data_IF_031189252343
#
_entry.id   IF_031189252343
#
_cell.length_a   1.000
_cell.length_b   1.000
_cell.length_c   1.000
_cell.angle_alpha   90.00
_cell.angle_beta   90.00
_cell.angle_gamma   90.00
#
_symmetry.space_group_name_H-M   'P 1'
#
loop_
_entity.id
_entity.type
_entity.pdbx_description
1 polymer ?
#
# COMPACT_ATOMS: atom_id res chain seq x y z
N UNK A 1 6.31 22.01 -10.77
CA UNK A 1 5.47 20.58 -10.39
C UNK A 1 5.76 20.16 -9.32
N UNK A 2 4.48 20.70 -8.47
CA UNK A 2 4.56 20.35 -6.58
C UNK A 2 4.86 18.70 -6.79
N UNK A 3 5.37 18.13 -5.73
CA UNK A 3 5.27 16.69 -4.71
C UNK A 3 3.42 16.70 -5.20
N UNK A 4 2.80 16.94 -5.19
CA UNK A 4 1.32 16.76 -5.16
C UNK A 4 1.39 16.16 -6.59
N UNK A 5 1.48 17.20 -8.21
CA UNK A 5 1.64 16.71 -9.26
C UNK A 5 2.24 15.29 -9.42
N UNK A 6 3.28 14.72 -9.20
CA UNK A 6 3.93 13.77 -9.47
C UNK A 6 3.39 12.25 -8.55
N UNK A 7 2.91 12.79 -7.56
CA UNK A 7 1.98 11.76 -6.92
C UNK A 7 0.77 11.35 -7.36
N UNK A 8 0.02 12.43 -8.36
CA UNK A 8 -1.14 11.97 -9.03
C UNK A 8 -1.04 11.61 -10.23
N UNK A 9 -0.21 11.46 -10.83
CA UNK A 9 0.25 11.33 -11.82
C UNK A 9 1.06 9.47 -12.00
N UNK A 10 1.46 9.52 -11.02
CA UNK A 10 1.66 7.69 -10.58
C UNK A 10 0.65 7.20 -9.67
N UNK A 11 -0.90 7.58 -9.54
CA UNK A 11 -1.67 7.17 -9.02
C UNK A 11 -2.82 7.32 -9.69
N UNK A 12 -3.21 8.05 -10.43
CA UNK A 12 -3.68 7.74 -11.76
C UNK A 12 -4.10 6.39 -12.42
N UNK A 13 -3.10 5.93 -13.36
CA UNK A 13 -2.63 4.74 -13.74
C UNK A 13 -3.14 3.46 -13.26
N UNK A 14 -3.28 2.93 -11.71
CA UNK A 14 -3.73 2.45 -10.81
C UNK A 14 -5.28 2.53 -10.67
N UNK A 15 -6.33 3.40 -10.75
CA UNK A 15 -7.53 3.21 -10.91
C UNK A 15 -7.82 2.79 -12.20
N UNK A 16 -7.46 3.42 -13.00
CA UNK A 16 -7.18 2.73 -14.33
C UNK A 16 -6.93 1.58 -14.94
N UNK A 17 -5.92 1.23 -14.44
CA UNK A 17 -5.67 -0.29 -14.57
C UNK A 17 -6.14 -1.15 -14.21
N UNK A 18 -7.38 -1.06 -12.64
CA UNK A 18 -8.60 -1.66 -12.03
C UNK A 18 -9.40 -1.77 -12.53
N UNK A 19 -9.82 -0.90 -13.13
CA UNK A 19 -11.15 -0.59 -13.45
C UNK A 19 -11.04 -1.07 -15.32
N UNK A 20 -10.43 -1.00 -16.01
CA UNK A 20 -9.92 -1.46 -17.09
C UNK A 20 -10.40 -2.42 -17.56
N UNK A 21 -10.33 -3.52 -16.85
CA UNK A 21 -10.39 -5.11 -17.27
C UNK A 21 -12.10 -4.89 -17.28
N UNK A 22 -12.95 -4.45 -16.30
CA UNK A 22 -14.29 -4.51 -16.45
C UNK A 22 -15.11 -3.69 -17.43
N UNK A 23 -14.36 -2.51 -17.63
CA UNK A 23 -14.54 -1.55 -19.24
C UNK A 23 -14.70 -1.76 -20.00
N UNK A 24 -13.50 -2.69 -20.79
CA UNK A 24 -13.02 -3.30 -22.07
C UNK A 24 -14.43 -3.70 -22.63
N UNK A 25 -14.98 -3.21 -23.96
CA UNK A 25 -15.79 -3.89 -24.60
C UNK A 25 -15.45 -5.22 -24.95
N UNK A 26 -15.59 -6.51 -24.21
CA UNK A 26 -14.99 -7.91 -24.41
C UNK A 26 -15.54 -8.83 -25.39
N UNK A 27 -16.54 -7.76 -25.88
CA UNK A 27 -17.49 -8.36 -27.41
C UNK A 27 -16.26 -8.14 -28.25
N UNK A 28 -15.74 -6.84 -28.75
CA UNK A 28 -14.98 -6.59 -29.64
C UNK A 28 -13.66 -7.59 -29.60
N UNK A 29 -13.14 -7.55 -28.30
CA UNK A 29 -11.83 -8.91 -28.34
C UNK A 29 -12.05 -10.17 -28.81
N UNK A 30 -13.65 -10.30 -28.22
CA UNK A 30 -13.58 -12.19 -28.44
C UNK A 30 -14.12 -12.42 -29.94
N UNK A 31 -13.88 -11.59 -30.68
CA UNK A 31 -14.40 -11.76 -32.20
C UNK A 31 -13.26 -11.80 -32.48
N UNK A 32 -11.67 -11.89 -32.02
CA UNK A 32 -10.36 -11.21 -32.50
C UNK A 32 -9.48 -12.74 -31.71
N UNK A 33 -10.19 -13.37 -31.02
CA UNK A 33 -9.28 -14.90 -30.06
C UNK A 33 -10.74 -15.69 -30.08
N UNK A 34 -10.56 -16.22 -31.07
CA UNK A 34 -11.62 -17.35 -31.42
C UNK A 34 -11.02 -18.71 -30.67
N UNK A 35 -10.49 -18.76 -30.05
CA UNK A 35 -9.70 -20.08 -28.77
C UNK A 35 -10.17 -20.03 -27.57
N UNK A 36 -9.87 -18.65 -27.15
CA UNK A 36 -9.88 -17.93 -25.99
C UNK A 36 -11.05 -17.54 -25.53
N UNK A 37 -12.21 -18.27 -24.84
CA UNK A 37 -13.20 -17.76 -24.14
C UNK A 37 -13.27 -16.32 -23.50
N UNK A 38 -14.41 -16.00 -23.62
CA UNK A 38 -14.43 -14.22 -23.12
C UNK A 38 -14.41 -14.26 -21.94
N UNK A 39 -14.64 -14.87 -20.58
CA UNK A 39 -14.25 -15.38 -19.53
C UNK A 39 -12.65 -16.08 -19.15
N UNK A 40 -12.38 -16.46 -20.32
CA UNK A 40 -10.87 -16.84 -19.92
C UNK A 40 -9.65 -15.75 -19.93
N UNK A 41 -10.32 -14.85 -20.79
CA UNK A 41 -9.68 -13.63 -21.30
C UNK A 41 -9.91 -12.82 -19.80
N UNK A 42 -10.48 -12.78 -19.59
CA UNK A 42 -11.09 -12.03 -18.53
C UNK A 42 -10.18 -12.21 -16.47
N UNK A 43 -10.71 -13.24 -16.87
CA UNK A 43 -9.47 -13.79 -15.68
C UNK A 43 -7.55 -13.90 -16.02
N UNK A 44 -7.77 -13.92 -17.22
CA UNK A 44 -6.09 -13.42 -17.47
C UNK A 44 -5.97 -11.88 -16.98
N UNK A 45 -7.22 -11.14 -17.65
CA UNK A 45 -6.84 -9.68 -17.40
C UNK A 45 -6.56 -9.34 -15.58
N UNK A 46 -8.05 -9.89 -14.90
CA UNK A 46 -7.94 -10.14 -13.71
C UNK A 46 -6.46 -10.63 -13.05
N UNK A 47 -5.95 -11.50 -13.20
CA UNK A 47 -4.58 -11.92 -12.37
C UNK A 47 -3.51 -11.09 -12.80
N UNK A 48 -3.71 -10.55 -14.14
CA UNK A 48 -2.39 -9.65 -14.66
C UNK A 48 -2.20 -8.58 -14.01
N UNK A 49 -3.38 -7.67 -13.16
CA UNK A 49 -3.76 -6.86 -12.67
C UNK A 49 -3.48 -7.47 -11.69
N UNK A 50 -4.16 -7.90 -10.77
CA UNK A 50 -3.83 -8.72 -9.26
C UNK A 50 -2.42 -9.18 -9.13
N UNK A 51 -1.58 -9.37 -9.91
CA UNK A 51 0.19 -9.37 -9.88
C UNK A 51 0.34 -8.45 -9.75
N UNK A 52 0.44 -7.30 -10.67
CA UNK A 52 1.03 -5.75 -10.51
C UNK A 52 0.28 -4.89 -9.63
N UNK A 53 -0.61 -5.21 -8.71
CA UNK A 53 -1.41 -4.30 -7.91
C UNK A 53 -0.15 -5.13 -6.55
N UNK A 54 -0.15 -6.20 -6.60
CA UNK A 54 0.62 -7.04 -5.61
C UNK A 54 2.01 -6.36 -5.21
N UNK A 55 2.78 -6.08 -6.60
CA UNK A 55 3.94 -5.71 -6.63
C UNK A 55 3.91 -4.31 -6.16
N UNK A 56 2.95 -3.13 -6.35
CA UNK A 56 3.18 -2.07 -5.36
C UNK A 56 2.65 -2.05 -3.76
N UNK A 57 1.83 -2.82 -3.67
CA UNK A 57 1.32 -2.93 -2.47
C UNK A 57 0.88 -4.38 -1.98
N UNK A 58 1.21 -4.92 -0.96
CA UNK A 58 1.00 -6.77 -0.59
C UNK A 58 -0.45 -6.76 -0.14
N UNK A 59 -0.78 -5.26 0.41
CA UNK A 59 -2.64 -5.03 0.60
C UNK A 59 -3.60 -5.24 -0.56
N UNK A 60 -2.95 -4.70 -1.72
CA UNK A 60 -3.51 -4.18 -2.53
C UNK A 60 -4.01 -5.32 -3.66
N UNK A 61 -3.18 -6.68 -4.21
CA UNK A 61 -3.81 -7.50 -5.06
C UNK A 61 -4.07 -8.36 -4.39
N UNK A 62 -4.88 -8.67 -3.15
CA UNK A 62 -5.69 -10.14 -2.71
C UNK A 62 -7.15 -9.20 -3.19
N UNK A 63 -7.30 -8.13 -2.44
CA UNK A 63 -8.37 -7.28 -2.57
C UNK A 63 -8.54 -7.07 -4.33
N UNK A 64 -7.86 -6.53 -4.79
CA UNK A 64 -8.27 -6.69 -6.66
C UNK A 64 -8.62 -8.10 -6.83
N UNK A 65 -7.42 -9.04 -6.52
CA UNK A 65 -8.35 -10.30 -7.27
C UNK A 65 -9.34 -10.82 -6.92
N UNK A 66 -9.67 -11.17 -5.40
CA UNK A 66 -11.02 -11.29 -4.43
C UNK A 66 -12.35 -9.90 -5.62
N UNK A 67 -12.12 -9.08 -5.72
CA UNK A 67 -13.16 -8.28 -6.49
C UNK A 67 -13.62 -8.55 -7.68
N UNK A 68 -12.49 -9.08 -8.56
CA UNK A 68 -12.70 -9.46 -10.42
C UNK A 68 -12.78 -10.89 -10.00
N UNK A 69 -12.73 -11.56 -9.10
CA UNK A 69 -13.46 -13.11 -9.03
C UNK A 69 -14.94 -13.40 -9.03
N UNK A 70 -15.09 -12.23 -7.76
CA UNK A 70 -16.43 -11.76 -7.51
C UNK A 70 -17.48 -11.28 -8.70
N UNK A 71 -16.41 -10.22 -9.78
CA UNK A 71 -17.07 -10.28 -10.77
C UNK A 71 -17.01 -11.29 -12.04
N UNK A 72 -16.22 -11.89 -12.11
CA UNK A 72 -16.39 -13.16 -13.22
C UNK A 72 -17.72 -14.13 -12.26
N UNK A 73 -17.97 -14.10 -11.03
CA UNK A 73 -19.14 -14.78 -10.49
C UNK A 73 -20.40 -14.12 -10.74
N UNK A 74 -20.30 -13.05 -10.65
CA UNK A 74 -21.60 -11.66 -11.23
C UNK A 74 -21.85 -12.45 -12.44
N UNK A 75 -21.39 -12.54 -13.22
CA UNK A 75 -21.44 -12.51 -14.86
C UNK A 75 -21.64 -13.52 -15.52
N UNK A 76 -21.38 -15.05 -14.87
CA UNK A 76 -21.95 -16.12 -15.01
C UNK A 76 -22.88 -16.58 -14.28
N UNK A 77 -23.61 -15.64 -13.38
CA UNK A 77 -24.93 -16.21 -12.62
C UNK A 77 -26.24 -15.54 -12.59
N UNK A 78 -26.62 -15.95 -14.09
CA UNK A 78 -27.64 -15.77 -14.50
C UNK A 78 -29.05 -16.49 -13.65
N UNK A 79 -28.90 -16.96 -12.35
CA UNK A 79 -29.41 -18.14 -11.89
C UNK A 79 -29.41 -17.70 -10.11
N UNK A 80 -28.47 -16.53 -9.72
CA UNK A 80 -28.93 -16.42 -8.22
C UNK A 80 -29.83 -15.75 -8.10
N UNK A 81 -31.06 -16.52 -7.16
CA UNK A 81 -32.25 -15.71 -6.82
C UNK A 81 -31.48 -14.25 -5.92
N UNK A 82 -32.60 -13.41 -6.38
CA UNK A 82 -32.62 -11.65 -5.79
C UNK A 82 -31.83 -11.88 -4.84
N UNK A 83 -32.11 -12.33 -3.54
CA UNK A 83 -31.38 -11.71 -2.07
C UNK A 83 -29.59 -12.34 -2.28
N UNK A 84 -29.24 -13.05 -2.94
CA UNK A 84 -28.13 -13.41 -2.81
C UNK A 84 -27.42 -12.52 -3.99
N UNK A 85 -27.81 -12.14 -4.92
CA UNK A 85 -27.76 -11.31 -6.11
C UNK A 85 -27.40 -9.92 -5.56
N UNK A 86 -28.26 -9.51 -4.45
CA UNK A 86 -28.05 -8.17 -3.91
C UNK A 86 -26.74 -8.18 -2.70
N UNK A 87 -26.84 -9.20 -2.36
CA UNK A 87 -25.73 -9.53 -1.24
C UNK A 87 -24.04 -9.67 -2.41
N UNK A 88 -24.50 -10.36 -2.93
CA UNK A 88 -22.86 -10.58 -3.70
C UNK A 88 -22.48 -9.17 -4.97
N UNK A 89 -23.98 -8.45 -4.98
CA UNK A 89 -23.50 -6.63 -5.23
C UNK A 89 -22.80 -5.83 -4.14
N UNK A 90 -23.77 -6.16 -3.13
CA UNK A 90 -22.82 -5.38 -2.12
C UNK A 90 -21.89 -5.58 -1.20
N UNK A 91 -21.27 -6.48 -1.19
CA UNK A 91 -19.83 -7.28 -1.09
C UNK A 91 -19.37 -7.05 -2.46
N UNK A 92 -19.27 -7.12 -3.36
CA UNK A 92 -18.50 -6.67 -4.55
C UNK A 92 -18.36 -4.77 -4.45
N UNK A 93 -19.35 -3.93 -3.49
CA UNK A 93 -19.41 -2.52 -3.84
C UNK A 93 -18.15 -2.34 -2.66
N UNK A 94 -18.09 -2.88 -1.56
CA UNK A 94 -17.02 -2.45 -0.31
C UNK A 94 -15.84 -3.10 -1.15
N UNK A 95 -15.77 -4.02 -1.65
CA UNK A 95 -14.43 -4.21 -1.84
C UNK A 95 -13.78 -3.18 -2.92
N UNK A 96 -15.00 -2.91 -4.01
CA UNK A 96 -14.70 -1.91 -4.53
C UNK A 96 -13.93 -0.61 -4.17
N UNK A 97 -14.85 -0.13 -3.17
CA UNK A 97 -14.23 1.19 -2.47
C UNK A 97 -13.00 0.65 -1.81
N UNK A 98 -12.86 -0.52 -0.71
CA UNK A 98 -11.40 -0.90 -0.67
C UNK A 98 -10.35 -0.92 -1.78
N UNK A 99 -10.90 -1.22 -2.59
CA UNK A 99 -9.32 -1.12 -3.93
C UNK A 99 -8.91 0.25 -4.24
N UNK A 100 -10.37 1.49 -4.18
CA UNK A 100 -10.14 2.75 -4.56
C UNK A 100 -9.30 3.35 -2.89
N UNK A 101 -9.56 3.02 -1.68
CA UNK A 101 -9.21 3.35 -0.90
C UNK A 101 -7.42 3.14 -0.85
N UNK A 102 -7.28 1.99 -0.98
CA UNK A 102 -5.34 1.51 -1.52
C UNK A 102 -5.32 2.25 -2.29
N UNK A 103 -5.55 2.46 -3.50
CA UNK A 103 -5.43 3.39 -4.66
C UNK A 103 -5.24 4.73 -4.15
N UNK A 104 -5.85 5.30 -4.15
CA UNK A 104 -5.96 6.56 -3.35
C UNK A 104 -4.99 7.08 -1.75
N UNK A 105 -4.59 5.87 -1.26
CA UNK A 105 -3.98 5.99 0.04
C UNK A 105 -3.69 4.64 0.38
N UNK A 106 -2.28 4.69 -0.21
CA UNK A 106 -1.49 3.04 -0.45
C UNK A 106 -0.75 3.23 1.04
N UNK A 107 -1.42 1.91 1.58
CA UNK A 107 -0.53 1.97 2.81
C UNK A 107 1.13 1.39 2.73
N UNK A 108 1.68 2.36 3.48
CA UNK A 108 2.96 2.26 3.06
C UNK A 108 3.77 0.92 3.72
N UNK A 109 4.07 0.12 2.44
CA UNK A 109 4.41 -1.90 3.02
C UNK A 109 5.23 -1.55 4.03
N UNK A 110 5.35 -2.94 4.90
CA UNK A 110 5.97 -3.04 6.47
C UNK A 110 7.38 -2.59 6.22
N UNK A 111 8.12 -3.04 5.08
CA UNK A 111 9.74 -2.71 4.77
C UNK A 111 9.66 -1.31 4.34
N UNK A 112 8.77 -0.74 3.49
CA UNK A 112 8.96 0.62 3.13
C UNK A 112 8.86 1.54 4.59
N UNK A 113 7.46 1.09 5.75
CA UNK A 113 7.61 1.82 6.48
C UNK A 113 8.39 1.66 8.07
N UNK A 114 8.49 0.56 7.77
CA UNK A 114 10.40 0.32 8.94
C UNK A 114 11.65 0.53 8.58
N UNK A 115 12.31 1.02 6.99
CA UNK A 115 12.70 1.65 6.02
C UNK A 115 12.82 3.22 6.50
N UNK A 116 11.96 3.70 6.41
CA UNK A 116 11.46 5.55 6.80
C UNK A 116 12.05 6.10 7.92
N UNK A 117 10.89 4.89 8.89
CA UNK A 117 11.49 5.22 10.59
C UNK A 117 13.23 5.32 10.94
N UNK A 118 13.36 3.92 10.06
CA UNK A 118 14.40 3.85 10.70
C UNK A 118 15.97 5.03 9.95
N UNK A 119 15.39 5.30 8.74
CA UNK A 119 16.52 6.61 8.53
C UNK A 119 15.86 7.60 8.56
N UNK A 120 14.87 8.12 9.63
CA UNK A 120 14.34 9.06 10.96
C UNK A 120 14.76 9.22 11.76
N UNK A 121 15.31 7.73 12.48
CA UNK A 121 15.71 7.51 14.05
C UNK A 121 17.40 7.71 13.27
N UNK A 122 18.11 7.10 12.73
CA UNK A 122 19.29 7.32 12.38
C UNK A 122 19.84 8.42 11.78
N UNK A 123 18.92 9.42 11.10
CA UNK A 123 19.25 10.51 11.11
C UNK A 123 19.05 11.69 12.57
N UNK A 124 18.16 11.02 13.16
CA UNK A 124 17.68 12.12 14.81
C UNK A 124 19.30 11.68 15.67
N UNK A 125 19.45 10.41 15.70
CA UNK A 125 20.71 9.77 16.53
C UNK A 125 21.86 10.55 15.72
N UNK A 126 22.69 10.87 14.48
CA UNK A 126 23.91 11.28 13.79
C UNK A 126 23.95 13.11 14.91
N UNK A 127 22.74 13.50 15.16
CA UNK A 127 22.70 14.87 15.84
C UNK A 127 22.91 14.70 17.01
N UNK A 128 22.77 13.74 17.77
CA UNK A 128 22.18 13.60 18.99
C UNK A 128 23.66 12.96 19.35
N UNK A 129 23.38 11.27 18.93
CA UNK A 129 24.14 10.64 19.81
C UNK A 129 24.81 9.54 18.54
N UNK A 130 25.80 9.53 17.89
CA UNK A 130 26.14 8.55 16.93
C UNK A 130 26.34 7.54 17.27
N UNK A 131 26.51 7.41 19.04
CA UNK A 131 27.12 5.75 19.34
C UNK A 131 26.09 4.96 19.10
N UNK A 132 24.67 5.13 19.34
CA UNK A 132 23.79 4.90 19.00
C UNK A 132 22.74 4.26 17.65
N UNK A 133 23.85 5.03 16.57
CA UNK A 133 23.16 3.89 15.18
C UNK A 133 23.45 2.90 15.21
N UNK A 134 23.92 2.22 15.59
CA UNK A 134 23.82 0.70 15.27
C UNK A 134 22.48 0.11 15.83
N UNK A 135 21.71 0.79 16.90
CA UNK A 135 20.42 0.24 17.34
C UNK A 135 19.47 0.60 17.08
N UNK A 136 19.59 1.65 15.99
CA UNK A 136 18.26 2.39 15.13
C UNK A 136 17.51 1.77 15.00
N UNK A 137 18.09 0.57 14.38
CA UNK A 137 17.44 -0.60 13.34
C UNK A 137 16.76 -1.71 14.45
N UNK A 138 17.48 -1.73 15.59
CA UNK A 138 16.35 -2.87 16.46
C UNK A 138 15.00 -2.22 17.49
N UNK A 139 15.59 -0.56 17.34
CA UNK A 139 14.24 0.30 18.10
C UNK A 139 13.14 0.70 17.45
N UNK A 140 13.19 0.55 16.21
CA UNK A 140 12.51 0.62 15.00
C UNK A 140 11.64 -0.75 14.83
N UNK A 141 12.28 -1.64 15.06
CA UNK A 141 11.58 -3.09 14.92
C UNK A 141 10.71 -3.33 16.15
N UNK A 142 11.35 -3.20 17.58
CA UNK A 142 10.03 -3.45 19.03
C UNK A 142 9.34 -2.06 18.99
N UNK A 143 9.40 -0.66 18.62
CA UNK A 143 8.27 0.13 18.56
C UNK A 143 7.70 0.16 17.00
N UNK A 144 7.52 -1.06 16.36
CA UNK A 144 7.03 -0.91 15.10
C UNK A 144 5.94 -0.75 15.20
N UNK A 145 4.89 0.12 14.34
CA UNK A 145 3.36 0.27 14.29
C UNK A 145 2.89 1.13 15.52
N UNK A 146 3.88 1.99 16.73
CA UNK A 146 3.82 2.42 17.60
C UNK A 146 5.13 3.67 17.51
N UNK A 147 5.76 3.90 16.30
CA UNK A 147 6.20 5.07 16.15
C UNK A 147 6.18 6.45 16.59
N UNK A 148 5.57 6.94 16.97
CA UNK A 148 5.13 8.03 17.70
C UNK A 148 5.53 8.12 19.57
N UNK A 149 4.76 6.72 19.70
CA UNK A 149 6.00 6.62 20.92
C UNK A 149 7.20 6.72 21.32
N UNK A 150 7.82 5.86 20.29
CA UNK A 150 9.63 6.17 20.45
C UNK A 150 10.11 7.39 20.09
N UNK A 151 9.58 8.10 18.85
CA UNK A 151 10.04 9.57 18.85
C UNK A 151 9.41 10.31 20.16
N UNK A 152 8.68 9.94 20.79
CA UNK A 152 7.94 10.86 22.18
C UNK A 152 8.98 10.71 23.58
N UNK A 153 9.37 9.28 23.54
CA UNK A 153 10.34 9.24 24.53
C UNK A 153 11.64 9.62 24.14
N UNK A 154 12.20 9.34 22.93
CA UNK A 154 13.66 9.92 22.89
C UNK A 154 13.64 11.32 22.96
N UNK A 155 12.31 12.27 22.18
CA UNK A 155 12.54 13.52 22.26
C UNK A 155 12.28 13.78 24.45
N UNK A 156 11.65 13.01 25.14
CA UNK A 156 11.92 13.48 26.49
C UNK A 156 13.26 13.19 27.04
N UNK A 157 13.64 12.06 26.07
CA UNK A 157 14.91 11.64 27.11
C UNK A 157 16.32 12.64 26.83
N UNK A 158 16.13 13.38 25.26
CA UNK A 158 17.33 14.28 25.00
C UNK A 158 17.10 15.77 24.80
N UNK A 159 15.63 16.05 25.36
CA UNK A 159 15.61 17.62 25.99
C UNK A 159 15.67 18.08 26.85
N UNK A 160 15.39 16.87 28.12
CA UNK A 160 15.43 16.77 29.44
C UNK A 160 17.34 17.08 29.53
N UNK A 161 18.09 16.29 28.47
CA UNK A 161 19.82 16.65 28.65
C UNK A 161 20.04 17.51 28.18
N UNK A 162 19.76 18.85 29.01
CA UNK A 162 20.65 20.11 28.69
C UNK A 162 22.34 19.65 28.67
N UNK A 163 22.79 20.22 27.65
CA UNK A 163 24.29 19.56 27.04
C UNK A 163 25.12 19.60 28.14
N UNK A 164 25.92 18.31 28.16
CA UNK A 164 27.32 18.37 28.29
C UNK A 164 28.09 19.08 27.68
N UNK A 165 28.26 20.59 28.04
CA UNK A 165 29.70 20.98 27.61
C UNK A 165 30.46 20.56 28.11
N UNK A 166 31.56 19.90 27.55
CA UNK A 166 32.70 19.62 28.00
C UNK A 166 33.35 20.73 27.88
N UNK A 167 33.54 21.15 29.05
CA UNK A 167 34.69 22.63 29.21
C UNK A 167 35.95 21.66 29.30
N UNK A 168 36.70 21.78 28.40
CA UNK A 168 37.98 21.60 27.84
C UNK A 168 38.82 21.94 28.91
N UNK A 169 39.91 21.13 29.27
CA UNK A 169 40.32 21.16 30.88
C UNK A 169 41.73 22.44 30.32
N UNK A 170 42.14 23.21 31.08
CA UNK A 170 43.27 23.65 31.03
C UNK A 170 44.38 23.59 31.51
N UNK A 171 45.30 23.02 31.40
CA UNK A 171 46.66 22.19 31.69
C UNK A 171 47.40 23.08 32.30
N UNK A 172 47.32 23.12 33.43
CA UNK A 172 48.66 24.72 34.07
C UNK A 172 48.85 24.08 35.46
#
# INVERSE_FOLDING_TARGET
>A
MGTWGQAVVRRAPCAVVYVAPQLLPMALLASSLDELGVETIRLIMIVVVAVAAFTRSLDAGPYFLAHGLLHLLAMSTAVLPPPAAWLLLFIRAILFHEVVAIARWPRKSYTARFNTTTAKLEAFFRLHDPARLKEARALVREYFGNETLLFAKLDDTYMRATPVVVAAVPRG
#
